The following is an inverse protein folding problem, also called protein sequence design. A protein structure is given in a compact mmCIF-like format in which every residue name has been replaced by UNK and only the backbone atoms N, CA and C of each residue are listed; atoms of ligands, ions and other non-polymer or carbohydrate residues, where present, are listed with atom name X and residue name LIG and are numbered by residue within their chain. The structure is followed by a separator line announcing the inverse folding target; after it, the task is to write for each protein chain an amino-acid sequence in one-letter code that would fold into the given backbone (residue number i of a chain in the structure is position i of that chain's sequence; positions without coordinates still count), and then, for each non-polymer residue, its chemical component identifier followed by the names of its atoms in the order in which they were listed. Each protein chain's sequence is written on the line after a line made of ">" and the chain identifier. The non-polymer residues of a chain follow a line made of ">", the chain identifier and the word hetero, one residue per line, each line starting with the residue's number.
data_IF_088628318676
#
_entry.id   IF_088628318676
#
_cell.length_a   1.000
_cell.length_b   1.000
_cell.length_c   1.000
_cell.angle_alpha   90.00
_cell.angle_beta   90.00
_cell.angle_gamma   90.00
#
_symmetry.space_group_name_H-M   'P 1'
#
loop_
_entity.id
_entity.type
_entity.pdbx_description
1 polymer ?
#
# COMPACT_ATOMS: atom_id res chain seq x y z
N UNK A 1 29.26 -25.71 -11.85
CA UNK A 1 27.36 -26.52 -12.26
C UNK A 1 27.08 -25.11 -12.82
N UNK A 2 27.00 -25.29 -14.42
CA UNK A 2 26.14 -24.04 -14.64
C UNK A 2 24.65 -23.80 -14.28
N UNK A 3 24.42 -22.30 -13.82
CA UNK A 3 23.21 -22.53 -13.32
C UNK A 3 22.02 -22.99 -14.35
N UNK A 4 21.91 -23.00 -15.51
CA UNK A 4 21.06 -23.82 -16.37
C UNK A 4 20.85 -24.97 -16.01
N UNK A 5 21.43 -25.78 -14.97
CA UNK A 5 21.58 -27.19 -14.77
C UNK A 5 20.34 -26.88 -13.56
N UNK A 6 20.49 -26.06 -12.61
CA UNK A 6 19.31 -25.85 -11.65
C UNK A 6 17.72 -25.29 -12.36
N UNK A 7 17.60 -24.57 -13.36
CA UNK A 7 16.73 -24.34 -14.13
C UNK A 7 15.86 -25.19 -14.30
N UNK A 8 16.63 -26.16 -15.28
CA UNK A 8 15.81 -27.54 -15.75
C UNK A 8 15.82 -28.71 -14.91
N UNK A 9 16.21 -28.47 -13.75
CA UNK A 9 15.79 -29.48 -12.18
C UNK A 9 14.25 -29.52 -12.18
N UNK A 10 14.26 -27.81 -12.40
CA UNK A 10 12.32 -27.58 -11.85
C UNK A 10 11.64 -27.86 -13.11
N UNK A 11 12.08 -28.04 -14.39
CA UNK A 11 11.42 -28.30 -15.39
C UNK A 11 11.46 -29.92 -16.00
N UNK A 12 12.10 -30.62 -15.62
CA UNK A 12 12.15 -31.67 -16.52
C UNK A 12 12.24 -32.87 -15.41
N UNK A 13 11.87 -32.86 -14.11
CA UNK A 13 12.95 -34.38 -13.51
C UNK A 13 12.67 -35.47 -14.29
N UNK A 14 12.25 -36.08 -14.87
CA UNK A 14 11.64 -37.20 -15.69
C UNK A 14 12.73 -37.19 -17.11
N UNK A 15 12.92 -36.07 -17.70
CA UNK A 15 13.53 -35.66 -19.13
C UNK A 15 15.04 -35.79 -18.94
N UNK A 16 15.30 -35.45 -17.64
CA UNK A 16 16.85 -35.34 -17.74
C UNK A 16 17.88 -36.54 -17.59
N UNK A 17 17.32 -37.36 -16.04
CA UNK A 17 18.04 -38.55 -16.01
C UNK A 17 19.00 -38.55 -14.98
N UNK A 18 19.15 -37.40 -13.90
CA UNK A 18 19.43 -37.04 -12.79
C UNK A 18 19.74 -38.13 -12.11
N UNK A 19 20.17 -38.85 -11.39
CA UNK A 19 20.33 -39.81 -10.03
C UNK A 19 19.82 -38.98 -8.91
N UNK A 20 19.55 -39.75 -7.88
CA UNK A 20 19.05 -39.31 -6.57
C UNK A 20 20.17 -38.59 -5.95
N UNK A 21 21.63 -39.50 -6.50
CA UNK A 21 22.29 -39.12 -5.34
C UNK A 21 23.03 -37.17 -5.78
N UNK A 22 22.95 -37.16 -7.39
CA UNK A 22 22.98 -35.98 -8.31
C UNK A 22 22.24 -34.90 -7.85
N UNK A 23 20.86 -35.23 -7.66
CA UNK A 23 19.68 -34.20 -6.81
C UNK A 23 20.13 -33.64 -5.45
N UNK A 24 20.91 -34.84 -4.89
CA UNK A 24 20.98 -34.72 -3.77
C UNK A 24 22.34 -33.93 -3.17
N UNK A 25 23.30 -33.85 -4.35
CA UNK A 25 25.02 -33.03 -4.04
C UNK A 25 23.95 -31.70 -4.57
N UNK A 26 22.59 -31.30 -4.95
CA UNK A 26 22.83 -30.11 -5.79
C UNK A 26 21.83 -29.25 -4.81
N UNK A 27 21.13 -29.59 -3.91
CA UNK A 27 20.26 -29.15 -2.75
C UNK A 27 20.87 -28.16 -1.97
N UNK A 28 22.20 -28.61 -1.45
CA UNK A 28 22.54 -27.55 -0.63
C UNK A 28 22.98 -26.25 -1.40
N UNK A 29 23.22 -26.33 -2.28
CA UNK A 29 23.52 -25.14 -3.88
C UNK A 29 22.51 -24.15 -3.67
N UNK A 30 21.36 -25.08 -4.24
CA UNK A 30 20.07 -24.61 -4.57
C UNK A 30 19.25 -23.53 -4.04
N UNK A 31 19.42 -24.22 -2.16
CA UNK A 31 19.19 -23.31 -0.81
C UNK A 31 19.87 -21.95 -0.66
N UNK A 32 21.36 -21.83 -0.92
CA UNK A 32 22.15 -21.12 -0.58
C UNK A 32 21.58 -19.88 -2.16
N UNK A 33 21.36 -20.48 -3.03
CA UNK A 33 20.53 -19.49 -3.95
C UNK A 33 19.31 -18.82 -4.01
N UNK A 34 18.61 -19.79 -3.47
CA UNK A 34 17.12 -19.25 -3.12
C UNK A 34 17.44 -18.32 -1.56
N UNK A 35 18.09 -18.57 -0.71
CA UNK A 35 18.55 -17.66 0.33
C UNK A 35 18.68 -16.04 -0.51
N UNK A 36 19.87 -16.45 -0.93
CA UNK A 36 20.11 -15.29 -1.71
C UNK A 36 19.13 -14.35 -2.87
N UNK A 37 18.68 -14.92 -3.50
CA UNK A 37 17.15 -14.54 -4.38
C UNK A 37 16.49 -13.73 -3.27
N UNK A 38 15.81 -14.41 -2.27
CA UNK A 38 15.36 -13.71 -1.01
C UNK A 38 15.80 -12.21 -1.09
N UNK A 39 16.71 -12.42 -0.44
CA UNK A 39 17.60 -11.07 -0.28
C UNK A 39 17.63 -9.60 -1.38
N UNK A 40 17.88 -10.57 -2.61
CA UNK A 40 18.29 -9.95 -3.92
C UNK A 40 17.35 -10.13 -5.15
N UNK A 41 15.67 -9.74 -5.06
CA UNK A 41 15.07 -10.42 -5.61
C UNK A 41 15.16 -9.61 -7.01
N UNK A 42 15.96 -8.59 -7.19
CA UNK A 42 16.30 -7.87 -8.62
C UNK A 42 17.48 -9.01 -9.35
N UNK A 43 18.61 -9.56 -8.82
CA UNK A 43 19.12 -10.51 -9.44
C UNK A 43 18.32 -11.73 -9.34
N UNK A 44 17.38 -11.78 -8.77
CA UNK A 44 16.40 -13.47 -9.08
C UNK A 44 15.90 -12.69 -10.48
N UNK A 45 15.28 -11.64 -11.06
CA UNK A 45 14.76 -10.94 -12.21
C UNK A 45 15.58 -11.40 -13.19
N UNK A 46 16.65 -10.35 -13.09
CA UNK A 46 18.60 -10.87 -13.88
C UNK A 46 18.27 -11.69 -14.19
N UNK A 47 18.48 -13.07 -13.27
CA UNK A 47 18.30 -14.25 -13.57
C UNK A 47 17.17 -15.03 -14.62
N UNK A 48 16.01 -14.78 -14.26
CA UNK A 48 14.99 -14.90 -14.71
C UNK A 48 14.78 -14.46 -16.41
N UNK A 49 15.23 -13.39 -16.56
CA UNK A 49 15.30 -13.00 -18.44
C UNK A 49 16.25 -13.56 -18.50
N UNK A 50 17.33 -14.04 -18.13
CA UNK A 50 18.45 -14.94 -19.55
C UNK A 50 19.11 -13.13 -19.67
N UNK A 51 20.40 -13.65 -20.30
CA UNK A 51 21.47 -12.75 -21.07
C UNK A 51 21.13 -12.09 -22.28
N UNK A 52 20.28 -12.47 -22.95
CA UNK A 52 19.60 -12.25 -24.02
C UNK A 52 18.63 -11.40 -23.99
N UNK A 53 18.04 -10.94 -23.06
CA UNK A 53 16.95 -10.51 -22.35
C UNK A 53 17.17 -8.71 -22.62
N UNK A 54 16.52 -7.97 -23.20
CA UNK A 54 16.83 -6.55 -23.29
C UNK A 54 16.11 -5.62 -21.75
N UNK A 55 15.07 -6.71 -21.30
CA UNK A 55 14.87 -5.83 -20.07
C UNK A 55 15.51 -5.02 -19.24
N UNK A 56 15.49 -4.37 -18.38
CA UNK A 56 16.12 -4.01 -17.49
C UNK A 56 15.19 -3.15 -16.55
N UNK A 57 15.72 -3.72 -15.13
CA UNK A 57 15.14 -2.82 -13.90
C UNK A 57 16.15 -1.38 -13.83
N UNK A 58 15.52 -0.30 -13.35
CA UNK A 58 15.86 1.03 -12.79
C UNK A 58 16.02 0.90 -11.48
N UNK A 59 17.13 1.97 -10.82
CA UNK A 59 17.71 1.79 -10.25
C UNK A 59 16.48 1.75 -8.69
N UNK A 60 15.36 3.09 -8.89
CA UNK A 60 14.44 2.62 -7.70
C UNK A 60 13.86 1.65 -8.00
N UNK A 61 13.44 0.55 -8.93
CA UNK A 61 12.68 -0.20 -8.99
C UNK A 61 13.46 -1.39 -8.14
N UNK A 62 14.78 -1.60 -8.15
CA UNK A 62 16.07 -2.46 -7.26
C UNK A 62 15.61 -2.20 -6.28
N UNK A 63 15.56 -0.97 -5.84
CA UNK A 63 15.71 -0.53 -4.25
C UNK A 63 13.73 -0.94 -3.84
N UNK A 64 12.99 -0.55 -4.54
CA UNK A 64 11.66 -1.01 -4.08
C UNK A 64 11.58 -2.74 -3.93
N UNK A 65 11.84 -3.43 -5.09
CA UNK A 65 11.60 -5.33 -5.14
C UNK A 65 12.79 -5.47 -3.27
N UNK A 66 14.36 -5.34 -3.38
CA UNK A 66 14.73 -5.54 -2.20
C UNK A 66 13.65 -5.03 -0.26
N UNK A 67 13.33 -3.63 -0.74
CA UNK A 67 12.39 -3.33 0.64
C UNK A 67 11.65 -4.49 0.45
N UNK A 68 10.54 -4.58 -0.71
CA UNK A 68 9.64 -5.24 -0.34
C UNK A 68 9.98 -7.15 -0.25
N UNK A 69 10.91 -7.56 -0.56
CA UNK A 69 11.02 -8.78 0.43
C UNK A 69 11.81 -8.62 1.50
N UNK A 70 12.17 -7.81 2.21
CA UNK A 70 13.29 -7.64 3.19
C UNK A 70 12.53 -7.41 4.50
N UNK A 71 11.30 -6.25 4.02
CA UNK A 71 10.52 -5.86 4.89
C UNK A 71 9.58 -6.25 5.63
N UNK A 72 8.45 -6.83 6.80
CA UNK A 72 7.28 -7.14 6.42
C UNK A 72 6.48 -5.89 6.05
N UNK A 73 6.62 -4.75 6.42
CA UNK A 73 6.16 -3.47 6.27
C UNK A 73 6.48 -2.61 5.04
N UNK A 74 5.86 -2.31 4.25
CA UNK A 74 6.34 -1.26 3.05
C UNK A 74 5.71 -0.66 2.37
N UNK A 75 5.41 0.43 2.28
CA UNK A 75 4.36 1.63 2.14
C UNK A 75 5.28 2.49 1.03
N UNK A 76 4.64 2.32 -0.53
CA UNK A 76 5.02 3.37 -1.58
C UNK A 76 4.21 4.12 -1.95
N UNK A 77 4.84 5.29 -1.66
CA UNK A 77 3.82 6.71 -2.28
C UNK A 77 4.45 6.91 -4.04
N UNK A 78 3.83 6.31 -4.80
CA UNK A 78 4.42 6.75 -6.41
C UNK A 78 3.53 7.18 -7.09
N UNK A 79 4.24 8.03 -7.92
CA UNK A 79 3.36 9.12 -8.78
C UNK A 79 3.04 8.04 -10.14
N UNK A 80 2.24 8.94 -10.98
CA UNK A 80 1.61 8.37 -12.31
C UNK A 80 2.94 7.83 -12.73
N UNK A 81 2.90 6.44 -13.98
CA UNK A 81 3.96 6.70 -14.59
C UNK A 81 5.17 6.00 -14.07
N UNK A 82 4.86 5.06 -12.34
CA UNK A 82 6.53 5.21 -11.87
C UNK A 82 6.53 3.57 -11.65
N UNK A 83 5.13 2.86 -12.60
CA UNK A 83 5.58 1.31 -12.71
C UNK A 83 5.28 0.64 -11.52
N UNK A 84 4.07 1.28 -10.57
CA UNK A 84 4.16 0.56 -8.82
C UNK A 84 3.43 -0.59 -8.76
N UNK A 85 2.23 -0.87 -10.45
CA UNK A 85 1.17 -1.94 -10.38
C UNK A 85 2.22 -2.95 -10.73
N UNK A 86 3.10 -2.76 -11.63
CA UNK A 86 4.06 -3.59 -12.69
C UNK A 86 4.89 -4.69 -11.27
N UNK A 87 5.96 -3.58 -10.68
CA UNK A 87 6.51 -3.88 -9.49
C UNK A 87 5.86 -4.84 -8.29
N UNK A 88 4.87 -4.41 -7.95
CA UNK A 88 3.86 -5.20 -6.70
C UNK A 88 3.74 -6.27 -7.11
N UNK A 89 2.93 -6.43 -8.30
CA UNK A 89 2.74 -7.57 -8.92
C UNK A 89 4.23 -8.72 -9.56
N UNK A 90 4.72 -8.18 -9.38
CA UNK A 90 6.17 -9.08 -10.11
C UNK A 90 7.01 -9.71 -9.12
N UNK A 91 6.66 -8.75 -7.59
CA UNK A 91 7.24 -9.15 -6.43
C UNK A 91 6.61 -10.23 -5.93
N UNK A 92 4.76 -10.07 -5.98
CA UNK A 92 4.21 -10.84 -5.54
C UNK A 92 3.99 -12.75 -6.65
N UNK A 93 4.27 -12.18 -7.66
CA UNK A 93 4.96 -13.55 -8.33
C UNK A 93 6.75 -14.33 -8.03
N UNK A 94 7.67 -13.33 -7.81
CA UNK A 94 8.68 -13.67 -6.92
C UNK A 94 8.46 -14.60 -5.78
N UNK A 95 7.80 -13.77 -4.94
CA UNK A 95 7.18 -14.19 -3.10
C UNK A 95 6.79 -15.84 -3.64
N UNK A 96 6.05 -16.13 -4.66
CA UNK A 96 5.46 -17.22 -5.08
C UNK A 96 6.20 -18.52 -5.48
N UNK A 97 7.32 -18.22 -6.33
CA UNK A 97 8.06 -18.78 -6.59
C UNK A 97 9.25 -19.29 -5.47
N UNK A 98 10.11 -18.50 -4.96
CA UNK A 98 10.68 -18.31 -4.17
C UNK A 98 10.26 -18.84 -2.57
N UNK A 99 9.23 -18.80 -2.31
CA UNK A 99 8.23 -19.62 -0.77
C UNK A 99 7.38 -20.38 -1.31
N UNK A 100 7.70 -21.76 -1.20
CA UNK A 100 6.79 -22.57 -1.74
C UNK A 100 5.39 -23.11 -0.58
N UNK A 101 4.55 -22.97 -1.29
CA UNK A 101 2.97 -22.97 -1.03
C UNK A 101 2.56 -21.75 -0.13
N UNK A 102 3.38 -20.58 -0.39
CA UNK A 102 2.76 -19.05 0.39
C UNK A 102 1.43 -18.96 -0.21
N UNK A 103 0.46 -17.92 0.34
CA UNK A 103 -1.19 -17.60 -0.27
C UNK A 103 -0.66 -16.14 0.29
N UNK A 104 -0.67 -15.61 -0.80
CA UNK A 104 -1.02 -13.95 -1.08
C UNK A 104 -2.32 -13.42 -1.70
N UNK A 105 -2.23 -12.32 -1.85
CA UNK A 105 -3.68 -11.65 -2.33
C UNK A 105 -3.15 -10.73 -2.73
N UNK A 106 -4.02 -9.92 -3.75
CA UNK A 106 -4.04 -8.50 -3.98
C UNK A 106 -5.71 -7.56 -3.83
N UNK A 107 -5.65 -7.10 -3.29
CA UNK A 107 -6.93 -5.76 -2.79
C UNK A 107 -6.59 -4.55 -3.45
N UNK A 108 -7.65 -3.81 -3.36
CA UNK A 108 -7.85 -2.16 -3.94
C UNK A 108 -9.59 -2.21 -3.51
N UNK A 109 -9.81 -0.55 -3.83
CA UNK A 109 -11.23 -0.36 -4.07
C UNK A 109 -12.17 -1.30 -4.65
N UNK A 110 -11.84 -2.11 -5.68
CA UNK A 110 -13.01 -2.49 -6.37
C UNK A 110 -12.31 -4.08 -6.52
N UNK A 111 -13.20 -5.04 -6.57
CA UNK A 111 -12.64 -6.60 -6.43
C UNK A 111 -12.46 -6.73 -8.32
N UNK A 112 -13.01 -5.75 -9.61
CA UNK A 112 -12.88 -6.25 -10.61
C UNK A 112 -11.56 -4.92 -10.50
N UNK A 113 -11.15 -4.13 -10.58
CA UNK A 113 -9.96 -3.28 -10.46
C UNK A 113 -8.97 -4.31 -9.69
N UNK A 114 -8.87 -4.74 -8.83
CA UNK A 114 -7.94 -5.73 -8.67
C UNK A 114 -7.75 -6.88 -9.68
N UNK A 115 -8.54 -7.32 -10.01
CA UNK A 115 -8.62 -8.34 -10.97
C UNK A 115 -8.02 -7.94 -12.36
N UNK A 116 -8.30 -7.01 -12.87
CA UNK A 116 -7.97 -5.78 -14.14
C UNK A 116 -6.19 -5.60 -13.59
N UNK A 117 -6.49 -5.30 -12.62
CA UNK A 117 -4.96 -4.99 -12.70
C UNK A 117 -3.50 -6.32 -12.40
N UNK A 118 -4.50 -7.34 -11.77
CA UNK A 118 -3.58 -8.76 -11.53
C UNK A 118 -3.49 -9.63 -13.65
N UNK A 119 -4.58 -9.39 -14.11
CA UNK A 119 -4.40 -9.86 -15.17
C UNK A 119 -3.62 -8.93 -16.41
N UNK A 120 -3.46 -7.66 -16.06
CA UNK A 120 -2.73 -6.46 -17.30
C UNK A 120 -1.10 -7.04 -16.92
N UNK A 121 -0.80 -6.79 -15.72
CA UNK A 121 0.40 -7.04 -15.38
C UNK A 121 1.35 -8.57 -14.76
N UNK A 122 0.14 -9.10 -15.04
CA UNK A 122 0.84 -11.04 -15.09
C UNK A 122 1.42 -11.11 -16.67
N UNK A 123 0.21 -10.60 -17.43
CA UNK A 123 0.66 -10.54 -18.56
C UNK A 123 2.18 -10.11 -19.23
N UNK A 124 2.32 -9.10 -18.96
CA UNK A 124 3.09 -7.87 -19.09
C UNK A 124 4.45 -8.28 -18.64
N UNK A 125 4.51 -8.95 -17.25
CA UNK A 125 5.41 -9.75 -16.76
C UNK A 125 6.03 -10.60 -18.04
N UNK A 126 4.96 -11.73 -17.84
CA UNK A 126 5.56 -12.80 -18.53
C UNK A 126 5.48 -12.83 -20.19
N UNK A 127 4.98 -11.28 -21.02
CA UNK A 127 5.74 -10.84 -22.30
C UNK A 127 7.31 -10.98 -22.14
N UNK A 128 7.25 -9.71 -21.17
CA UNK A 128 8.67 -9.51 -21.41
C UNK A 128 10.05 -10.35 -20.46
N UNK A 129 9.68 -11.21 -19.63
CA UNK A 129 10.43 -12.40 -19.11
C UNK A 129 9.18 -13.51 -19.04
N UNK A 130 9.51 -14.30 -20.25
CA UNK A 130 9.08 -16.03 -20.51
C UNK A 130 9.16 -16.68 -19.27
N UNK A 131 10.04 -16.59 -18.49
CA UNK A 131 10.32 -17.45 -17.99
C UNK A 131 9.01 -17.87 -16.27
N UNK A 132 9.21 -16.56 -15.97
CA UNK A 132 7.96 -16.59 -14.98
C UNK A 132 6.65 -16.87 -15.71
N UNK A 133 6.23 -17.07 -16.86
CA UNK A 133 5.54 -17.72 -17.30
C UNK A 133 4.94 -19.04 -17.15
N UNK A 134 6.51 -20.01 -16.85
CA UNK A 134 6.64 -21.23 -17.01
C UNK A 134 6.53 -21.73 -15.83
N UNK A 135 6.28 -20.73 -14.72
CA UNK A 135 6.23 -21.11 -13.14
C UNK A 135 4.89 -21.41 -12.36
N UNK A 136 3.97 -20.46 -13.61
CA UNK A 136 2.55 -20.63 -13.47
C UNK A 136 2.17 -22.01 -13.88
N UNK A 137 0.95 -22.55 -13.23
CA UNK A 137 0.36 -23.74 -13.33
C UNK A 137 -0.92 -23.79 -13.79
N UNK A 138 -1.14 -23.62 -15.22
CA UNK A 138 -2.14 -23.78 -15.90
C UNK A 138 -3.34 -24.90 -15.99
N UNK A 139 -2.92 -26.12 -15.16
CA UNK A 139 -3.59 -26.87 -15.65
C UNK A 139 -4.85 -27.00 -14.53
N UNK A 140 -6.09 -27.96 -14.78
CA UNK A 140 -7.49 -27.91 -14.97
C UNK A 140 -7.47 -27.61 -13.54
N UNK A 141 -8.43 -26.46 -12.95
CA UNK A 141 -8.63 -25.36 -11.70
C UNK A 141 -7.65 -25.55 -11.11
N UNK A 142 -6.65 -24.89 -11.09
CA UNK A 142 -5.32 -24.23 -10.82
C UNK A 142 -5.78 -22.66 -11.14
N UNK A 143 -4.88 -22.29 -12.40
CA UNK A 143 -4.75 -20.97 -12.23
C UNK A 143 -6.43 -20.04 -13.54
N UNK A 144 -6.69 -19.03 -12.97
CA UNK A 144 -7.66 -18.63 -13.85
C UNK A 144 -8.13 -17.46 -13.31
N UNK A 145 -8.49 -16.76 -14.72
CA UNK A 145 -8.25 -15.35 -15.03
C UNK A 145 -10.45 -14.88 -15.08
N UNK A 146 -11.01 -14.43 -14.20
CA UNK A 146 -12.54 -14.22 -14.38
C UNK A 146 -12.51 -12.75 -14.45
N UNK A 147 -13.82 -11.86 -14.90
CA UNK A 147 -14.20 -10.33 -15.07
C UNK A 147 -13.81 -9.87 -13.55
N UNK A 148 -14.13 -10.76 -12.77
CA UNK A 148 -14.07 -9.79 -10.84
C UNK A 148 -13.38 -10.62 -10.06
N UNK A 149 -13.14 -12.14 -10.34
CA UNK A 149 -11.75 -13.05 -10.06
C UNK A 149 -10.36 -13.51 -10.58
N UNK A 150 -9.18 -13.31 -10.06
CA UNK A 150 -8.43 -14.08 -10.91
C UNK A 150 -7.47 -14.68 -9.93
N UNK A 151 -6.66 -15.61 -9.46
CA UNK A 151 -6.10 -16.82 -8.90
C UNK A 151 -4.80 -16.92 -10.25
N UNK A 152 -3.67 -16.71 -9.40
CA UNK A 152 -2.58 -17.55 -10.13
C UNK A 152 -1.67 -18.62 -8.83
N UNK A 153 -1.79 -19.64 -9.56
CA UNK A 153 -1.14 -20.73 -8.75
C UNK A 153 0.34 -21.00 -9.59
N UNK A 154 1.23 -21.57 -8.73
CA UNK A 154 2.44 -22.18 -9.23
C UNK A 154 2.49 -23.45 -8.83
N UNK A 155 3.85 -23.73 -10.09
CA UNK A 155 4.20 -25.30 -9.37
C UNK A 155 4.53 -25.45 -8.33
N UNK A 156 4.71 -25.01 -7.18
CA UNK A 156 5.49 -25.35 -6.27
C UNK A 156 4.08 -24.99 -4.82
N UNK A 157 3.04 -25.06 -5.55
CA UNK A 157 1.57 -24.97 -4.39
C UNK A 157 1.53 -23.25 -3.96
N UNK A 158 2.03 -22.97 -4.48
CA UNK A 158 2.09 -21.43 -3.88
C UNK A 158 1.15 -20.99 -4.94
N UNK A 159 0.11 -19.61 -4.47
CA UNK A 159 -0.51 -18.98 -5.49
C UNK A 159 -0.53 -17.44 -4.83
N UNK A 160 -1.45 -16.56 -5.78
CA UNK A 160 -1.64 -15.43 -5.39
C UNK A 160 -3.12 -14.86 -5.84
N UNK A 161 -4.26 -14.37 -5.44
CA UNK A 161 -5.42 -13.87 -6.06
C UNK A 161 -5.79 -12.87 -5.38
N UNK A 162 -7.40 -12.26 -6.15
CA UNK A 162 -8.29 -11.09 -5.57
C UNK A 162 -8.54 -11.19 -4.53
N UNK A 163 -8.81 -10.47 -3.27
CA UNK A 163 -9.56 -10.50 -2.23
C UNK A 163 -10.43 -9.23 -2.68
N UNK A 164 -11.47 -9.40 -2.70
CA UNK A 164 -12.58 -7.72 -2.13
C UNK A 164 -12.38 -7.03 -0.78
N UNK A 165 -12.00 -5.92 -0.81
CA UNK A 165 -12.26 -4.90 0.39
C UNK A 165 -13.85 -5.46 0.57
N UNK A 166 -14.59 -6.01 1.50
CA UNK A 166 -15.80 -6.13 2.06
C UNK A 166 -15.66 -7.42 2.96
N UNK A 167 -16.75 -7.13 3.82
CA UNK A 167 -16.90 -8.25 4.98
C UNK A 167 -16.93 -9.60 4.48
N UNK A 168 -17.49 -9.85 2.98
CA UNK A 168 -17.80 -11.06 2.20
C UNK A 168 -16.31 -11.81 2.91
N UNK A 169 -14.98 -11.00 2.83
CA UNK A 169 -13.75 -11.05 2.96
C UNK A 169 -13.26 -12.00 4.57
N UNK A 170 -14.53 -11.74 5.42
CA UNK A 170 -14.03 -12.29 6.53
C UNK A 170 -13.60 -13.99 6.31
N UNK A 171 -12.80 -14.42 7.37
CA UNK A 171 -12.56 -15.76 7.22
C UNK A 171 -11.33 -16.61 6.15
N UNK A 172 -10.97 -15.95 4.90
CA UNK A 172 -9.81 -15.77 4.43
C UNK A 172 -8.56 -16.44 5.21
N UNK A 173 -7.41 -16.68 4.61
CA UNK A 173 -6.45 -16.91 5.61
C UNK A 173 -5.33 -16.92 4.36
N UNK A 174 -4.53 -15.67 4.64
CA UNK A 174 -3.26 -15.68 3.65
C UNK A 174 -2.21 -15.29 4.38
N UNK A 175 -1.01 -15.24 3.75
CA UNK A 175 0.08 -15.10 4.42
C UNK A 175 0.89 -13.54 4.23
N UNK A 176 0.46 -13.22 3.03
CA UNK A 176 0.71 -11.89 3.03
C UNK A 176 -0.03 -11.06 1.72
N UNK A 177 -0.12 -10.03 1.47
CA UNK A 177 -0.79 -9.41 0.47
C UNK A 177 -0.34 -8.10 -0.16
N UNK A 178 -0.71 -7.35 -0.73
CA UNK A 178 -0.69 -6.34 -1.79
C UNK A 178 -2.28 -5.38 -1.91
N UNK A 179 -2.12 -4.00 -0.97
CA UNK A 179 -3.04 -3.24 -1.03
C UNK A 179 -2.76 -2.03 -1.58
N UNK A 180 -2.92 -2.70 -2.92
CA UNK A 180 -3.19 -1.51 -4.10
C UNK A 180 -4.14 -0.14 -4.33
N UNK A 181 -3.26 1.11 -4.15
CA UNK A 181 -4.59 2.13 -4.43
C UNK A 181 -4.94 1.87 -3.20
N UNK A 182 -4.45 2.41 -1.59
CA UNK A 182 -4.87 2.22 -0.95
C UNK A 182 -5.46 3.55 -0.31
N UNK A 183 -5.27 4.30 -1.10
CA UNK A 183 -6.51 5.54 -0.93
C UNK A 183 -7.80 5.50 -1.46
N UNK A 184 -7.95 4.60 -2.45
CA UNK A 184 -9.55 4.34 -2.26
C UNK A 184 -10.19 2.85 -1.34
N UNK A 185 -9.14 2.87 -0.55
CA UNK A 185 -10.00 1.66 -0.26
C UNK A 185 -10.12 1.76 1.76
N UNK A 186 -11.77 1.82 2.01
CA UNK A 186 -12.15 2.18 3.45
C UNK A 186 -11.19 1.07 4.70
N UNK A 187 -11.02 2.14 5.51
CA UNK A 187 -9.85 2.05 6.69
C UNK A 187 -10.67 0.68 7.37
N UNK A 188 -11.55 1.33 7.73
CA UNK A 188 -12.54 -0.19 9.12
C UNK A 188 -12.37 -1.62 8.45
N UNK A 189 -12.84 -1.73 6.98
CA UNK A 189 -12.61 -2.81 6.14
C UNK A 189 -11.47 -3.29 6.17
N UNK A 190 -10.15 -2.19 6.09
CA UNK A 190 -8.65 -2.53 5.88
C UNK A 190 -8.31 -3.14 7.31
N UNK A 191 -8.54 -2.83 8.41
CA UNK A 191 -8.12 -2.70 9.69
C UNK A 191 -8.89 -4.17 10.24
N UNK A 192 -10.54 -4.20 9.72
CA UNK A 192 -11.27 -5.73 10.68
C UNK A 192 -11.08 -6.26 9.75
N UNK A 193 -10.86 -6.40 8.23
CA UNK A 193 -11.41 -7.26 7.65
C UNK A 193 -10.33 -7.98 6.82
N UNK A 194 -9.55 -7.09 6.36
CA UNK A 194 -8.41 -7.20 5.40
C UNK A 194 -7.07 -8.04 5.94
N UNK A 195 -6.64 -7.03 6.91
CA UNK A 195 -5.73 -7.43 7.48
C UNK A 195 -5.58 -8.67 8.48
N UNK A 196 -6.65 -8.83 9.27
CA UNK A 196 -7.04 -10.04 9.98
C UNK A 196 -6.40 -11.41 9.63
N UNK A 197 -7.01 -11.32 7.53
CA UNK A 197 -6.68 -12.68 6.45
C UNK A 197 -5.58 -13.31 7.04
N UNK A 198 -4.47 -12.16 7.30
CA UNK A 198 -3.08 -12.53 7.43
C UNK A 198 -2.59 -13.45 8.31
N UNK A 199 -3.30 -13.54 9.67
CA UNK A 199 -3.44 -14.26 11.21
C UNK A 199 -2.31 -16.03 10.88
N UNK A 200 -2.30 -16.65 9.84
CA UNK A 200 -1.75 -17.79 9.83
C UNK A 200 -0.20 -17.22 8.88
N UNK A 201 1.07 -18.40 9.55
CA UNK A 201 2.11 -18.31 9.29
C UNK A 201 2.74 -19.67 8.29
N UNK A 202 3.31 -19.69 7.11
CA UNK A 202 3.18 -20.13 5.50
C UNK A 202 3.93 -21.37 6.54
N UNK A 203 3.14 -22.77 5.83
CA UNK A 203 4.15 -24.40 6.51
C UNK A 203 4.49 -24.10 4.97
N UNK A 204 6.27 -24.67 5.69
CA UNK A 204 7.19 -25.04 4.82
C UNK A 204 7.07 -26.76 4.25
N UNK A 205 7.89 -26.91 3.33
CA UNK A 205 7.42 -28.10 1.96
C UNK A 205 7.58 -29.36 2.99
N UNK A 206 8.16 -29.46 4.64
CA UNK A 206 8.50 -30.48 5.45
C UNK A 206 7.86 -30.29 6.27
N UNK A 207 6.68 -29.58 6.48
CA UNK A 207 5.52 -29.20 7.46
C UNK A 207 5.95 -28.67 8.46
N UNK A 208 7.21 -28.06 8.92
CA UNK A 208 7.46 -27.07 9.69
C UNK A 208 6.90 -25.49 9.41
N UNK A 209 6.51 -24.61 10.37
CA UNK A 209 6.25 -23.21 10.47
C UNK A 209 7.66 -22.50 10.67
N UNK A 210 8.09 -21.13 10.07
CA UNK A 210 9.20 -20.17 10.92
C UNK A 210 7.97 -18.68 10.72
N UNK A 211 7.93 -18.87 12.23
CA UNK A 211 7.07 -17.93 12.45
C UNK A 211 7.61 -16.41 12.18
N UNK A 212 8.71 -16.41 12.28
CA UNK A 212 9.23 -15.10 12.04
C UNK A 212 9.62 -14.66 10.66
N UNK A 213 9.37 -15.66 9.66
CA UNK A 213 9.76 -15.29 8.19
C UNK A 213 8.50 -13.94 7.72
N UNK A 214 9.59 -13.22 6.81
CA UNK A 214 9.14 -11.61 6.46
C UNK A 214 8.06 -11.70 5.72
N UNK A 215 7.73 -12.81 5.35
CA UNK A 215 6.84 -12.71 4.55
C UNK A 215 5.23 -13.09 4.93
N UNK A 216 5.54 -13.51 6.37
CA UNK A 216 4.09 -13.70 7.12
C UNK A 216 3.83 -13.22 7.81
N UNK A 217 2.48 -12.31 7.24
CA UNK A 217 1.29 -11.01 7.86
C UNK A 217 2.44 -10.02 7.01
N UNK A 218 2.91 -9.88 6.01
CA UNK A 218 3.49 -8.77 5.23
C UNK A 218 2.75 -8.20 4.46
N UNK A 219 2.51 -6.97 4.87
CA UNK A 219 1.84 -5.93 4.27
C UNK A 219 2.32 -4.66 2.66
N UNK A 220 2.51 -4.67 1.36
CA UNK A 220 2.56 -3.95 0.81
C UNK A 220 1.64 -2.99 0.50
N UNK A 221 1.75 -1.93 1.00
CA UNK A 221 1.56 -0.33 0.40
C UNK A 221 1.28 0.24 -1.14
N UNK A 222 0.94 0.19 -1.75
CA UNK A 222 1.26 0.81 -3.08
C UNK A 222 0.14 1.71 -3.26
N UNK A 223 0.46 3.42 -3.25
CA UNK A 223 -0.52 4.27 -3.70
C UNK A 223 -0.15 5.83 -4.22
N UNK A 224 -0.68 6.02 -5.19
CA UNK A 224 -0.61 7.63 -4.94
C UNK A 224 -0.70 8.48 -3.74
N UNK A 225 -0.09 9.59 -3.33
CA UNK A 225 -0.67 10.50 -2.28
C UNK A 225 -2.04 11.01 -2.45
N UNK A 226 -3.13 11.07 -1.32
CA UNK A 226 -4.53 11.78 -1.14
C UNK A 226 -4.85 12.52 -0.28
N UNK A 227 -5.42 12.13 0.83
CA UNK A 227 -5.87 12.98 1.84
C UNK A 227 -5.11 12.80 3.30
N UNK A 228 -4.64 13.98 3.87
CA UNK A 228 -3.58 13.58 5.56
C UNK A 228 -5.52 12.85 6.57
N UNK A 229 -6.58 13.53 6.40
CA UNK A 229 -7.43 13.13 6.88
C UNK A 229 -7.58 11.84 6.82
N UNK A 230 -7.15 10.97 6.82
CA UNK A 230 -7.59 9.48 5.78
C UNK A 230 -6.61 8.50 6.52
N UNK A 231 -7.40 7.25 6.77
CA UNK A 231 -6.43 5.81 7.38
C UNK A 231 -5.38 6.15 6.27
N UNK A 232 -5.34 5.55 5.52
CA UNK A 232 -3.64 5.67 4.09
C UNK A 232 -2.71 6.51 5.02
N UNK A 233 -3.22 7.61 5.33
CA UNK A 233 -2.00 8.88 5.72
C UNK A 233 -1.73 8.48 6.85
N UNK A 234 -2.84 8.39 8.06
CA UNK A 234 -2.20 7.76 9.45
C UNK A 234 -1.33 6.63 9.32
N UNK A 235 -1.72 5.53 8.52
CA UNK A 235 -0.78 4.05 7.96
C UNK A 235 0.51 4.67 8.21
N UNK A 236 0.59 5.20 6.58
CA UNK A 236 1.90 5.96 6.62
C UNK A 236 2.45 6.30 7.22
N UNK A 237 2.05 7.35 8.11
CA UNK A 237 2.67 8.11 9.48
C UNK A 237 2.89 7.14 10.54
N UNK A 238 2.20 6.04 10.85
CA UNK A 238 2.84 4.56 11.55
C UNK A 238 3.43 3.67 11.06
N UNK A 239 3.76 3.92 10.46
CA UNK A 239 5.00 2.43 9.25
C UNK A 239 6.01 3.67 9.22
N UNK A 240 6.05 4.76 8.95
CA UNK A 240 7.19 5.54 9.22
C UNK A 240 7.87 5.94 10.61
N UNK A 241 7.14 5.75 11.89
CA UNK A 241 7.69 6.04 13.54
C UNK A 241 8.09 4.59 13.51
N UNK A 242 7.68 3.53 12.83
CA UNK A 242 7.69 1.88 13.21
C UNK A 242 9.82 1.98 12.04
N UNK A 243 9.60 2.98 11.04
CA UNK A 243 10.82 2.78 10.55
C UNK A 243 12.06 3.84 11.35
N UNK A 244 11.28 4.56 12.02
CA UNK A 244 12.59 5.40 12.89
C UNK A 244 12.87 4.59 13.96
N UNK A 245 11.73 3.38 14.68
CA UNK A 245 11.96 2.70 15.69
C UNK A 245 12.63 1.08 16.02
N UNK A 246 11.93 0.47 14.78
CA UNK A 246 11.93 -1.03 14.10
C UNK A 246 12.49 -0.62 12.82
N UNK A 247 13.88 -0.32 12.04
CA UNK A 247 14.20 -0.13 10.77
C UNK A 247 14.02 -1.11 9.79
N UNK A 248 14.31 -2.94 10.46
CA UNK A 248 13.88 -3.93 10.29
C UNK A 248 12.83 -4.43 9.71
N UNK A 249 11.43 -3.80 10.48
CA UNK A 249 10.22 -4.16 10.09
C UNK A 249 9.29 -3.37 8.91
N UNK A 250 9.80 -1.98 8.92
CA UNK A 250 9.22 -0.72 8.11
C UNK A 250 10.22 -0.37 7.24
N UNK A 251 9.75 -0.24 5.73
CA UNK A 251 9.88 0.50 4.69
C UNK A 251 9.53 1.35 4.12
N UNK A 252 9.42 2.66 3.71
CA UNK A 252 8.89 3.91 3.08
C UNK A 252 9.63 4.09 1.99
N UNK A 253 8.99 4.15 0.70
CA UNK A 253 9.52 5.01 -0.11
C UNK A 253 8.79 5.86 -0.70
N UNK A 254 8.80 7.03 -1.46
CA UNK A 254 8.49 7.77 -2.53
C UNK A 254 9.20 8.16 -3.18
N UNK A 255 8.63 8.81 -4.62
CA UNK A 255 9.10 10.02 -5.33
C UNK A 255 8.16 10.76 -6.35
N UNK A 256 9.07 11.35 -6.75
CA UNK A 256 8.08 12.73 -8.25
C UNK A 256 8.19 11.74 -9.11
N UNK A 257 7.15 12.79 -10.04
CA UNK A 257 7.45 12.74 -11.50
C UNK A 257 8.83 12.51 -12.42
N UNK A 258 9.55 13.56 -11.78
CA UNK A 258 10.93 13.91 -12.12
C UNK A 258 11.51 13.07 -12.27
N UNK A 259 11.93 11.50 -11.86
CA UNK A 259 12.29 10.20 -11.42
C UNK A 259 11.63 9.10 -13.07
N UNK A 260 10.58 9.07 -13.44
CA UNK A 260 9.56 8.24 -14.51
C UNK A 260 10.25 9.27 -15.87
N UNK A 261 10.49 10.71 -15.85
CA UNK A 261 10.95 11.44 -16.87
C UNK A 261 12.89 11.19 -17.50
N UNK A 262 13.04 11.33 -16.05
CA UNK A 262 14.79 11.08 -16.08
C UNK A 262 14.59 9.58 -16.95
N UNK A 263 14.00 8.46 -16.50
CA UNK A 263 13.71 7.13 -17.45
C UNK A 263 13.12 7.11 -18.43
N UNK A 264 12.60 7.64 -18.74
CA UNK A 264 11.89 7.78 -20.55
C UNK A 264 10.47 7.27 -20.04
N UNK A 265 10.04 7.15 -18.88
CA UNK A 265 9.17 6.43 -18.49
C UNK A 265 7.54 7.57 -18.58
N UNK A 266 7.79 8.61 -18.55
CA UNK A 266 6.76 9.62 -18.90
C UNK A 266 7.54 10.78 -19.38
N UNK A 267 6.64 11.32 -20.49
CA UNK A 267 6.92 12.36 -21.77
C UNK A 267 7.31 13.48 -20.72
N UNK A 268 7.95 14.53 -20.72
CA UNK A 268 8.22 16.20 -20.48
C UNK A 268 7.28 16.86 -20.86
N UNK A 269 7.21 16.82 -22.04
CA UNK A 269 5.99 17.49 -22.47
C UNK A 269 4.85 17.60 -22.49
N UNK A 270 4.25 16.06 -22.03
CA UNK A 270 2.49 15.70 -21.26
C UNK A 270 2.75 16.10 -20.11
N UNK A 271 3.80 16.66 -19.12
CA UNK A 271 3.88 17.50 -18.33
C UNK A 271 3.45 18.79 -17.88
N UNK A 272 4.06 19.68 -19.24
CA UNK A 272 4.08 20.88 -19.30
C UNK A 272 2.38 20.88 -20.22
N UNK A 273 2.07 20.28 -21.17
CA UNK A 273 0.63 20.57 -21.54
C UNK A 273 -0.39 20.41 -20.67
N UNK A 274 -0.23 19.64 -19.65
CA UNK A 274 -1.14 19.05 -18.68
C UNK A 274 -1.21 20.62 -17.44
N UNK A 275 0.16 21.00 -17.50
CA UNK A 275 -0.10 22.30 -16.59
C UNK A 275 -0.25 23.61 -17.41
N UNK A 276 -0.44 23.39 -18.49
CA UNK A 276 -0.84 24.46 -19.50
C UNK A 276 -2.40 24.76 -19.90
N UNK A 277 -3.00 23.08 -19.56
CA UNK A 277 -4.43 23.05 -19.34
C UNK A 277 -5.21 23.86 -18.78
N UNK A 278 -6.60 24.41 -19.33
CA UNK A 278 -7.29 25.07 -18.65
C UNK A 278 -7.87 24.78 -17.41
N UNK A 279 -8.10 23.46 -16.87
CA UNK A 279 -8.54 22.27 -16.06
C UNK A 279 -7.70 21.88 -14.92
N UNK A 280 -6.03 22.50 -15.29
CA UNK A 280 -5.37 22.49 -14.32
C UNK A 280 -5.08 22.10 -12.75
N UNK A 281 -5.31 21.47 -11.96
CA UNK A 281 -5.50 21.50 -10.66
C UNK A 281 -4.28 21.33 -10.21
N UNK A 282 -3.55 22.00 -9.36
CA UNK A 282 -2.77 22.24 -8.60
C UNK A 282 -2.50 20.92 -7.16
N UNK A 283 -3.56 20.70 -6.34
CA UNK A 283 -3.47 19.97 -5.43
C UNK A 283 -3.96 18.70 -5.98
N UNK A 284 -4.61 18.43 -7.11
CA UNK A 284 -4.21 17.33 -8.08
C UNK A 284 -3.05 16.99 -8.37
N UNK A 285 -2.29 17.96 -9.09
CA UNK A 285 -1.33 17.25 -9.36
C UNK A 285 -0.49 16.71 -8.87
N UNK A 286 -0.05 17.93 -7.13
CA UNK A 286 0.58 17.39 -6.54
C UNK A 286 0.37 16.29 -5.65
N UNK A 287 -0.57 15.61 -5.44
CA UNK A 287 -0.88 14.30 -5.40
C UNK A 287 -0.69 12.74 -6.19
N UNK A 288 -0.94 13.23 -7.85
CA UNK A 288 -0.71 12.37 -8.53
C UNK A 288 0.27 12.33 -9.20
N UNK A 289 1.34 13.41 -9.40
CA UNK A 289 2.97 13.55 -9.59
C UNK A 289 3.81 13.88 -8.90
N UNK A 290 3.90 14.76 -7.65
CA UNK A 290 4.52 15.09 -6.64
C UNK A 290 4.23 14.44 -5.34
N UNK A 291 3.82 13.24 -5.57
CA UNK A 291 3.57 12.26 -3.86
C UNK A 291 3.16 13.21 -2.90
N UNK A 292 2.74 14.48 -3.13
CA UNK A 292 2.41 15.06 -2.13
C UNK A 292 1.15 15.18 -1.03
N UNK A 293 1.13 14.33 0.09
CA UNK A 293 -0.39 14.57 0.26
C UNK A 293 -1.30 15.64 1.21
N UNK A 294 -2.42 16.04 0.41
CA UNK A 294 -3.12 17.28 0.36
C UNK A 294 -3.94 17.60 2.22
N UNK A 295 -3.73 18.27 2.84
CA UNK A 295 -4.18 18.60 3.78
C UNK A 295 -5.50 18.60 3.98
N UNK A 296 -6.63 19.03 3.07
CA UNK A 296 -7.48 19.27 3.33
C UNK A 296 -8.75 18.74 1.94
N UNK A 297 -9.97 18.00 1.88
CA UNK A 297 -10.71 17.49 1.35
C UNK A 297 -10.82 18.02 -0.16
N UNK A 298 -11.06 17.90 -1.09
CA UNK A 298 -11.57 18.42 -2.47
C UNK A 298 -12.20 19.71 -2.28
N UNK A 299 -13.61 19.54 -1.30
CA UNK A 299 -14.98 20.32 -1.34
C UNK A 299 -14.54 21.04 -0.11
N UNK A 300 -13.75 21.45 0.96
CA UNK A 300 -13.05 22.04 2.09
C UNK A 300 -13.05 23.30 2.01
N UNK A 301 -14.86 23.86 2.39
CA UNK A 301 -14.62 25.17 2.64
C UNK A 301 -13.40 26.15 3.23
N UNK A 302 -12.84 25.60 4.06
CA UNK A 302 -12.08 25.94 4.50
C UNK A 302 -10.36 25.28 4.35
N UNK A 303 -8.81 25.74 3.51
CA UNK A 303 -8.41 24.92 3.34
C UNK A 303 -7.73 24.92 4.71
N UNK A 304 -7.17 23.76 5.02
CA UNK A 304 -6.02 23.54 6.17
C UNK A 304 -4.82 24.74 6.86
N UNK A 305 -4.25 25.52 5.52
CA UNK A 305 -3.73 26.48 5.95
C UNK A 305 -4.20 27.61 6.49
N UNK A 306 -5.34 27.79 6.16
CA UNK A 306 -6.43 29.12 7.13
C UNK A 306 -6.63 27.94 8.26
N UNK A 307 -7.37 27.21 8.72
CA UNK A 307 -7.57 26.55 9.74
C UNK A 307 -5.79 26.66 10.64
N UNK A 308 -4.91 26.06 10.81
CA UNK A 308 -4.15 26.85 11.03
C UNK A 308 -3.35 27.90 11.32
N UNK A 309 -3.24 28.66 10.55
CA UNK A 309 -3.41 30.15 10.50
C UNK A 309 -4.13 30.60 11.53
N UNK A 310 -5.38 30.33 11.68
CA UNK A 310 -6.48 31.15 12.53
C UNK A 310 -6.67 30.15 13.95
N UNK A 311 -6.04 28.99 14.29
CA UNK A 311 -5.35 28.57 15.35
C UNK A 311 -4.91 29.27 16.51
N UNK A 312 -5.06 29.84 17.20
CA UNK A 312 -4.37 30.49 18.33
C UNK A 312 -4.65 30.50 19.69
N UNK A 313 -5.41 29.28 20.09
CA UNK A 313 -5.08 28.90 21.34
C UNK A 313 -4.09 27.80 21.68
N UNK A 314 -3.50 27.55 22.42
CA UNK A 314 -2.37 26.79 22.89
C UNK A 314 -3.53 25.40 24.09
N UNK A 315 -4.39 25.70 24.48
CA UNK A 315 -5.17 25.44 25.55
C UNK A 315 -6.63 25.66 25.84
N UNK A 316 -7.72 25.11 25.69
CA UNK A 316 -9.53 25.73 26.21
C UNK A 316 -9.23 26.46 27.03
N UNK A 317 -10.39 27.24 26.63
CA UNK A 317 -11.05 27.89 27.99
C UNK A 317 -11.85 27.07 28.77
N UNK A 318 -12.06 27.04 30.34
CA UNK A 318 -12.31 26.41 31.18
C UNK A 318 -13.57 27.45 31.95
N UNK A 319 -13.01 28.90 31.86
CA UNK A 319 -13.19 29.78 32.77
C UNK A 319 -13.62 30.68 32.25
N UNK A 320 -14.94 31.67 32.24
CA UNK A 320 -14.61 33.02 31.50
C UNK A 320 -13.78 33.96 31.78
N UNK A 321 -13.09 34.58 31.21
CA UNK A 321 -11.96 35.32 31.35
C UNK A 321 -12.76 36.19 32.20
N UNK A 322 -11.72 36.57 33.58
CA UNK A 322 -12.35 37.64 34.37
C UNK A 322 -12.30 39.09 33.78
N UNK A 323 -13.61 39.84 34.12
CA UNK A 323 -13.79 41.25 34.22
C UNK A 323 -12.88 42.39 33.49
N UNK A 324 -12.11 41.90 32.84
CA UNK A 324 -11.20 42.94 31.90
C UNK A 324 -11.52 43.39 30.71
N UNK A 325 -12.70 42.60 30.34
CA UNK A 325 -13.21 43.73 29.23
C UNK A 325 -14.88 43.49 29.29
N UNK A 326 -15.03 44.69 29.76
CA UNK A 326 -16.56 44.62 29.71
C UNK A 326 -17.76 44.77 28.22
N UNK A 327 -16.74 44.31 27.44
CA UNK A 327 -17.84 44.15 26.00
C UNK A 327 -17.78 42.47 25.44
N UNK A 328 -16.80 41.79 26.06
CA UNK A 328 -16.67 40.44 25.45
C UNK A 328 -17.58 39.35 25.78
N UNK A 329 -18.89 38.56 25.53
CA UNK A 329 -19.32 38.03 25.72
C UNK A 329 -19.09 36.24 25.31
N UNK A 330 -19.65 35.30 26.01
CA UNK A 330 -19.66 33.99 24.83
C UNK A 330 -20.74 33.44 24.49
N UNK A 331 -20.79 32.47 23.46
CA UNK A 331 -22.43 32.60 22.87
C UNK A 331 -21.72 30.50 23.04
N UNK A 332 -23.20 29.91 23.27
CA UNK A 332 -23.10 28.13 22.97
C UNK A 332 -23.31 28.06 21.77
N UNK A 333 -23.14 27.27 20.83
CA UNK A 333 -23.74 26.42 19.86
C UNK A 333 -23.76 25.24 20.16
N UNK A 334 -24.73 24.52 20.24
CA UNK A 334 -24.77 22.74 20.00
C UNK A 334 -25.53 22.05 18.84
N UNK A 335 -24.87 21.29 18.29
CA UNK A 335 -25.21 20.23 17.38
C UNK A 335 -25.65 18.87 18.06
N UNK A 336 -27.10 18.70 18.25
CA UNK A 336 -27.55 17.31 19.15
C UNK A 336 -27.46 16.10 18.27
N UNK A 337 -26.46 15.11 18.85
CA UNK A 337 -26.30 14.20 17.73
C UNK A 337 -28.00 13.28 18.67
N UNK A 338 -27.89 12.15 16.90
CA UNK A 338 -29.18 11.61 17.11
C UNK A 338 -28.66 9.81 17.85
N UNK A 339 -29.27 9.11 17.37
CA UNK A 339 -28.59 7.64 18.18
C UNK A 339 -27.63 7.06 17.18
N UNK A 340 -26.18 7.17 17.45
CA UNK A 340 -25.32 6.51 16.36
C UNK A 340 -24.63 7.79 16.28
N UNK A 341 -24.45 8.88 16.71
CA UNK A 341 -23.52 10.42 16.56
C UNK A 341 -23.45 11.10 18.15
N UNK A 342 -22.43 11.91 18.05
CA UNK A 342 -22.23 12.89 19.31
C UNK A 342 -22.76 13.78 19.17
N UNK A 343 -23.04 14.33 20.14
CA UNK A 343 -23.54 15.77 20.32
C UNK A 343 -22.42 16.63 20.57
N UNK A 344 -22.34 17.48 19.93
CA UNK A 344 -21.12 18.43 19.47
C UNK A 344 -21.68 20.10 20.41
N UNK A 345 -21.10 20.45 21.61
CA UNK A 345 -21.20 21.85 22.10
C UNK A 345 -20.03 22.59 21.85
N UNK A 346 -20.08 24.13 21.12
CA UNK A 346 -18.68 24.63 20.71
C UNK A 346 -19.40 26.18 21.40
N UNK A 347 -18.34 26.64 22.31
CA UNK A 347 -17.83 27.77 22.96
C UNK A 347 -17.27 28.69 22.30
N UNK A 348 -18.20 29.97 21.85
CA UNK A 348 -17.13 31.05 20.99
C UNK A 348 -17.41 31.90 22.32
N UNK A 349 -16.58 32.77 22.62
CA UNK A 349 -15.78 34.08 23.16
C UNK A 349 -16.22 35.11 21.92
N UNK A 350 -16.85 35.86 22.02
CA UNK A 350 -17.54 37.00 21.01
C UNK A 350 -16.32 38.51 21.40
N UNK A 351 -15.70 38.99 20.92
CA UNK A 351 -15.34 40.39 21.56
C UNK A 351 -15.54 41.56 20.12
N UNK A 352 -16.24 42.18 20.58
CA UNK A 352 -16.85 43.59 20.00
C UNK A 352 -15.98 44.31 19.75
N UNK A 353 -15.81 44.83 17.90
CA UNK A 353 -14.55 45.78 17.60
C UNK A 353 -15.01 47.50 17.88
N UNK A 354 -14.66 47.90 17.84
CA UNK A 354 -14.93 49.71 17.75
C UNK A 354 -15.58 49.82 16.71
N UNK A 355 -14.84 49.01 15.48
CA UNK A 355 -15.37 49.26 13.95
C UNK A 355 -15.07 48.00 13.86
N UNK A 356 -16.12 47.47 12.41
CA UNK A 356 -16.13 46.16 12.01
C UNK A 356 -16.81 45.32 12.52
N UNK A 357 -16.71 43.79 11.94
CA UNK A 357 -17.30 42.64 12.52
C UNK A 357 -16.67 42.52 13.85
N UNK A 358 -17.45 42.16 14.92
CA UNK A 358 -17.28 41.08 16.06
C UNK A 358 -16.22 40.12 15.98
N UNK A 359 -15.10 39.86 16.44
CA UNK A 359 -14.03 38.76 16.61
C UNK A 359 -14.33 38.04 17.37
N UNK A 360 -14.71 36.51 16.69
CA UNK A 360 -15.16 35.23 17.13
C UNK A 360 -14.21 33.98 17.47
N UNK A 361 -13.50 33.85 18.69
CA UNK A 361 -12.74 32.76 19.13
C UNK A 361 -13.79 31.68 19.33
N UNK A 362 -13.72 30.65 18.57
CA UNK A 362 -13.32 29.50 19.26
C UNK A 362 -13.01 28.95 20.52
N UNK A 363 -13.56 29.42 21.35
CA UNK A 363 -12.29 28.73 23.03
C UNK A 363 -12.51 26.84 23.85
N UNK A 364 -13.47 26.67 23.37
CA UNK A 364 -13.91 25.14 23.88
C UNK A 364 -15.11 24.67 23.02
N UNK A 365 -14.82 23.24 23.06
CA UNK A 365 -15.42 22.43 21.93
C UNK A 365 -15.76 21.12 23.39
N UNK A 366 -16.70 20.49 23.70
CA UNK A 366 -17.35 19.42 24.25
C UNK A 366 -17.99 18.40 23.72
N UNK A 367 -17.50 17.26 23.36
CA UNK A 367 -17.50 15.79 22.51
C UNK A 367 -18.77 15.27 23.77
N UNK A 368 -19.91 14.88 23.27
CA UNK A 368 -20.75 14.41 24.48
C UNK A 368 -21.42 12.40 23.71
N UNK A 369 -20.29 11.47 24.23
CA UNK A 369 -20.69 10.60 23.26
C UNK A 369 -21.49 9.48 24.28
N UNK A 370 -22.35 8.60 23.49
CA UNK A 370 -23.68 8.12 23.97
C UNK A 370 -24.27 8.47 25.05
N UNK A 371 -24.67 9.45 25.12
CA UNK A 371 -25.25 10.10 25.84
C UNK A 371 -26.96 10.44 25.46
N UNK A 372 -27.96 10.14 25.70
CA UNK A 372 -29.34 9.79 25.51
C UNK A 372 -29.58 10.96 25.86
N UNK A 373 -30.93 11.85 25.17
CA UNK A 373 -31.47 12.72 25.25
C UNK A 373 -32.63 12.63 26.35
N UNK A 374 -32.58 12.14 26.93
CA UNK A 374 -33.51 11.73 28.32
C UNK A 374 -32.53 11.64 29.87
N UNK A 375 -31.29 11.68 29.32
CA UNK A 375 -30.14 11.83 30.58
C UNK A 375 -29.77 12.97 30.88
#
# INVERSE_FOLDING_TARGET
>A
MALQDLLDLNQNRKKIGLSEERIKAIIPAAREYIAFWREYPDLFVDFMKGPDNTFNLFFYQRVFMRAAMRHKYVYAVFPRAYSKSFLAVMILMIRCILYPRCKLFVTSGGKEQAAGIMKEKVKEICTLIPAFEKEIDWGRGKSMEGKDYCKYVFKNGSYFDNIAARESSRGKRRHGGLIEECVGVDGTILSEVIIPTMNISRMCMDGTTQPDETLNKSQIYVTTAGWKNTYPYEKLIQLLVWQIVQPEKSFIMGGTYRIPILMKLLDKNFIKDLKMDGTFNESSFDREYESKWSGSVEDAFFSSEVFDRNRQLNQPEYEASGRSSKLAYYVLSADVGRKGCDTVVCVFKVTPQPQGASIKTLVNIYTLTDEHFED
#
